data_IF_071292808589
#
_entry.id   IF_071292808589
#
_cell.length_a   1.000
_cell.length_b   1.000
_cell.length_c   1.000
_cell.angle_alpha   90.00
_cell.angle_beta   90.00
_cell.angle_gamma   90.00
#
_symmetry.space_group_name_H-M   'P 1'
#
loop_
_entity.id
_entity.type
_entity.pdbx_description
1 polymer ?
#
# COMPACT_ATOMS: atom_id res chain seq x y z
N UNK A 1 -32.01 -14.90 -54.26
CA UNK A 1 -31.96 -14.02 -53.18
C UNK A 1 -33.41 -13.46 -53.09
N UNK A 2 -33.26 -13.75 -51.91
CA UNK A 2 -35.02 -12.97 -50.76
C UNK A 2 -34.62 -12.14 -50.60
N UNK A 3 -35.81 -11.56 -50.29
CA UNK A 3 -36.06 -9.69 -50.21
C UNK A 3 -36.12 -9.60 -48.66
N UNK A 4 -35.59 -8.57 -48.26
CA UNK A 4 -35.55 -8.29 -46.68
C UNK A 4 -36.77 -7.72 -46.26
N UNK A 5 -38.33 -8.60 -45.96
CA UNK A 5 -39.19 -8.30 -45.52
C UNK A 5 -39.09 -7.52 -44.10
N UNK A 6 -39.72 -6.84 -43.29
CA UNK A 6 -39.29 -6.76 -42.21
C UNK A 6 -39.70 -7.56 -40.97
N UNK A 7 -40.30 -8.52 -41.41
CA UNK A 7 -40.32 -10.06 -40.55
C UNK A 7 -38.93 -10.58 -40.13
N UNK A 8 -38.20 -10.71 -41.38
CA UNK A 8 -36.67 -11.24 -41.32
C UNK A 8 -35.70 -10.93 -40.58
N UNK A 9 -36.12 -9.79 -40.04
CA UNK A 9 -35.06 -8.96 -38.70
C UNK A 9 -35.10 -10.08 -37.95
N UNK A 10 -34.06 -10.70 -37.65
CA UNK A 10 -33.47 -11.63 -36.53
C UNK A 10 -33.65 -10.18 -35.02
N UNK A 11 -34.85 -11.09 -34.38
CA UNK A 11 -35.01 -10.41 -32.95
C UNK A 11 -33.95 -10.10 -31.94
N UNK A 12 -32.41 -10.49 -32.59
CA UNK A 12 -31.20 -10.26 -31.96
C UNK A 12 -30.81 -8.51 -32.54
N UNK A 13 -31.40 -8.09 -33.57
CA UNK A 13 -31.39 -6.72 -34.07
C UNK A 13 -32.45 -5.50 -33.68
N UNK A 14 -33.43 -6.27 -33.25
CA UNK A 14 -34.73 -5.27 -33.38
C UNK A 14 -34.47 -4.17 -32.21
N UNK A 15 -34.24 -2.98 -32.34
CA UNK A 15 -34.19 -2.01 -31.26
C UNK A 15 -35.24 -1.78 -30.35
N UNK A 16 -36.62 -2.61 -30.39
CA UNK A 16 -37.58 -2.65 -29.26
C UNK A 16 -37.14 -3.92 -28.40
N UNK A 17 -35.95 -4.78 -29.05
CA UNK A 17 -36.27 -6.03 -28.09
C UNK A 17 -35.42 -5.85 -26.83
N UNK A 18 -35.69 -6.05 -25.93
CA UNK A 18 -34.65 -5.73 -24.61
C UNK A 18 -34.31 -6.64 -24.32
N UNK A 19 -33.89 -7.82 -25.14
CA UNK A 19 -32.96 -8.69 -25.02
C UNK A 19 -31.76 -8.49 -24.03
N UNK A 20 -31.14 -9.24 -23.28
CA UNK A 20 -29.80 -9.08 -22.51
C UNK A 20 -28.85 -9.06 -23.61
N UNK A 21 -28.06 -7.92 -24.41
CA UNK A 21 -26.96 -8.12 -25.18
C UNK A 21 -26.01 -8.65 -24.23
N UNK A 22 -24.81 -9.75 -24.99
CA UNK A 22 -24.26 -10.39 -24.55
C UNK A 22 -23.35 -9.32 -23.54
N UNK A 23 -23.17 -9.51 -21.87
CA UNK A 23 -22.81 -8.45 -20.63
C UNK A 23 -21.62 -7.81 -21.23
N UNK A 24 -22.04 -6.62 -21.83
CA UNK A 24 -20.32 -5.82 -22.26
C UNK A 24 -19.49 -5.94 -20.65
N UNK A 25 -18.04 -5.92 -20.85
CA UNK A 25 -17.71 -6.17 -20.01
C UNK A 25 -18.02 -4.30 -19.25
N UNK A 26 -18.50 -3.78 -18.25
CA UNK A 26 -18.93 -2.64 -17.52
C UNK A 26 -16.93 -1.89 -17.50
N UNK A 27 -17.00 -0.99 -17.94
CA UNK A 27 -15.79 -0.01 -17.87
C UNK A 27 -16.07 0.73 -16.57
N UNK A 28 -14.97 0.55 -15.69
CA UNK A 28 -15.17 1.44 -14.08
C UNK A 28 -15.99 3.25 -14.17
N UNK A 29 -15.74 3.35 -15.62
CA UNK A 29 -16.49 4.61 -15.80
C UNK A 29 -17.60 4.72 -16.13
N UNK A 30 -17.80 3.64 -16.57
CA UNK A 30 -19.27 3.37 -16.76
C UNK A 30 -20.12 3.24 -15.42
N UNK A 31 -19.70 2.18 -14.80
CA UNK A 31 -20.05 1.44 -13.40
C UNK A 31 -20.45 3.08 -12.62
N UNK A 32 -19.54 3.76 -12.63
CA UNK A 32 -19.68 5.14 -11.92
C UNK A 32 -20.60 6.05 -12.83
N UNK A 33 -20.64 6.36 -13.51
CA UNK A 33 -21.96 6.78 -14.50
C UNK A 33 -23.03 6.61 -14.14
N UNK A 34 -22.97 5.02 -14.17
CA UNK A 34 -24.61 4.28 -13.71
C UNK A 34 -24.73 4.99 -12.17
N UNK A 35 -24.31 4.42 -11.17
CA UNK A 35 -24.17 5.23 -10.30
C UNK A 35 -24.78 6.66 -9.81
N UNK A 36 -23.94 7.63 -10.52
CA UNK A 36 -24.07 9.02 -10.09
C UNK A 36 -25.58 9.24 -11.44
N UNK A 37 -25.96 8.45 -12.17
CA UNK A 37 -26.91 8.54 -12.85
C UNK A 37 -28.26 8.05 -11.69
N UNK A 38 -27.70 7.35 -11.22
CA UNK A 38 -29.02 7.01 -9.80
C UNK A 38 -29.09 8.02 -8.93
N UNK A 39 -28.49 8.05 -8.34
CA UNK A 39 -27.96 9.22 -7.28
C UNK A 39 -28.84 10.45 -7.99
N UNK A 40 -29.05 10.80 -8.81
CA UNK A 40 -29.37 12.25 -9.42
C UNK A 40 -31.05 11.96 -9.97
N UNK A 41 -31.43 10.86 -9.91
CA UNK A 41 -32.72 10.55 -10.49
C UNK A 41 -34.03 11.04 -9.04
N UNK A 42 -33.51 11.03 -7.79
CA UNK A 42 -33.58 12.08 -6.69
C UNK A 42 -33.05 12.70 -6.15
N UNK A 43 -32.45 13.85 -6.57
CA UNK A 43 -31.48 14.84 -5.51
C UNK A 43 -31.81 15.30 -4.09
N UNK A 44 -33.31 15.08 -3.71
CA UNK A 44 -33.54 15.53 -2.54
C UNK A 44 -33.30 14.30 -1.81
N UNK A 45 -33.11 13.38 -1.88
CA UNK A 45 -33.23 11.91 -0.88
C UNK A 45 -31.46 12.22 -0.46
N UNK A 46 -31.30 11.99 0.93
CA UNK A 46 -30.46 12.44 1.59
C UNK A 46 -29.75 11.13 1.40
N UNK A 47 -28.14 11.38 1.51
CA UNK A 47 -26.94 10.61 1.25
C UNK A 47 -26.72 9.88 2.75
N UNK A 48 -26.67 8.91 3.21
CA UNK A 48 -26.29 7.76 3.97
C UNK A 48 -25.02 7.44 4.18
N UNK A 49 -23.59 8.33 4.38
CA UNK A 49 -22.41 7.53 4.22
C UNK A 49 -22.08 6.60 5.50
N UNK A 50 -21.73 5.69 5.45
CA UNK A 50 -22.09 4.51 6.61
C UNK A 50 -20.21 5.65 7.37
N UNK A 51 -20.84 5.31 8.71
CA UNK A 51 -19.34 5.83 9.65
C UNK A 51 -17.89 4.60 9.34
N UNK A 52 -17.03 4.93 9.65
CA UNK A 52 -15.81 3.65 9.92
C UNK A 52 -16.56 2.90 10.54
N UNK A 53 -16.40 1.87 10.04
CA UNK A 53 -16.77 -0.13 10.73
C UNK A 53 -15.82 0.10 11.82
N UNK A 54 -16.43 0.64 13.25
CA UNK A 54 -15.13 0.31 14.49
C UNK A 54 -14.57 -0.98 14.68
N UNK A 55 -13.62 -1.09 15.07
CA UNK A 55 -12.99 -2.36 15.33
C UNK A 55 -13.50 -3.47 16.29
N UNK A 56 -13.18 -4.48 16.26
CA UNK A 56 -14.21 -5.78 16.92
C UNK A 56 -12.75 -5.20 18.20
N UNK A 57 -12.96 -4.73 18.98
CA UNK A 57 -12.21 -4.62 20.33
C UNK A 57 -12.62 -5.35 21.67
N UNK A 58 -11.64 -5.78 22.31
CA UNK A 58 -11.93 -6.46 24.17
C UNK A 58 -13.22 -6.00 24.57
N UNK A 59 -12.94 -4.56 24.24
CA UNK A 59 -14.02 -3.62 24.46
C UNK A 59 -15.53 -4.01 23.78
N UNK A 60 -15.16 -4.38 23.03
CA UNK A 60 -16.78 -4.70 22.17
C UNK A 60 -17.16 -5.97 22.91
N UNK A 61 -17.06 -6.81 23.19
CA UNK A 61 -17.63 -7.69 24.30
C UNK A 61 -18.36 -7.04 25.81
N UNK A 62 -19.43 -8.03 25.71
CA UNK A 62 -20.61 -7.92 27.20
C UNK A 62 -19.53 -7.89 27.83
N UNK A 63 -19.55 -6.97 28.99
CA UNK A 63 -19.00 -6.84 30.18
C UNK A 63 -19.70 -8.62 30.88
N UNK A 64 -18.85 -9.00 31.75
CA UNK A 64 -19.31 -10.12 32.64
C UNK A 64 -20.24 -9.48 33.46
N UNK A 65 -21.08 -10.18 33.71
CA UNK A 65 -22.57 -9.77 34.71
C UNK A 65 -21.92 -9.83 35.97
N UNK A 66 -22.47 -8.83 36.55
CA UNK A 66 -21.78 -8.67 38.45
C UNK A 66 -22.01 -9.19 39.32
N UNK A 67 -23.66 -10.25 39.05
CA UNK A 67 -24.20 -10.68 40.04
C UNK A 67 -24.80 -11.97 39.29
N UNK A 68 -24.36 -13.22 39.07
CA UNK A 68 -24.98 -14.51 39.18
C UNK A 68 -26.14 -14.99 40.20
N UNK A 69 -26.94 -14.89 39.84
CA UNK A 69 -28.19 -14.89 40.95
C UNK A 69 -28.56 -16.82 40.92
N UNK A 70 -27.89 -17.46 39.94
CA UNK A 70 -28.55 -19.31 39.90
C UNK A 70 -27.33 -19.79 40.17
N UNK A 71 -26.34 -19.50 41.17
CA UNK A 71 -25.37 -20.35 42.23
C UNK A 71 -25.93 -21.00 42.78
N UNK A 72 -26.00 -22.39 42.30
CA UNK A 72 -25.82 -23.39 42.93
C UNK A 72 -25.14 -24.03 44.33
N UNK A 73 -25.09 -24.51 45.67
CA UNK A 73 -24.62 -24.38 46.52
C UNK A 73 -23.15 -25.49 46.12
N UNK A 74 -22.22 -25.12 46.65
CA UNK A 74 -20.75 -25.59 46.33
C UNK A 74 -20.68 -27.20 46.88
N UNK A 75 -21.24 -27.84 47.48
CA UNK A 75 -21.08 -29.15 47.67
C UNK A 75 -22.26 -29.91 46.75
N UNK A 76 -23.14 -29.59 45.84
CA UNK A 76 -24.09 -30.01 45.02
C UNK A 76 -23.46 -30.22 44.27
N UNK A 77 -24.12 -31.58 43.37
CA UNK A 77 -23.66 -32.19 42.07
C UNK A 77 -24.17 -31.46 41.26
N UNK A 78 -23.30 -32.03 39.72
CA UNK A 78 -23.74 -31.64 38.65
C UNK A 78 -24.91 -31.57 37.94
N UNK A 79 -25.50 -30.47 37.92
CA UNK A 79 -26.55 -30.30 37.19
C UNK A 79 -26.75 -30.94 35.62
N UNK A 80 -28.22 -30.85 35.16
CA UNK A 80 -27.87 -31.12 33.47
C UNK A 80 -27.84 -29.88 32.49
N UNK A 81 -28.01 -28.66 33.27
CA UNK A 81 -27.37 -27.62 32.48
C UNK A 81 -25.95 -27.00 33.33
N UNK A 82 -25.11 -27.77 33.56
CA UNK A 82 -24.19 -27.45 34.13
C UNK A 82 -22.85 -27.58 32.72
N UNK A 83 -23.23 -28.39 32.05
CA UNK A 83 -22.17 -28.33 30.74
C UNK A 83 -22.40 -27.26 29.67
N UNK A 84 -23.70 -26.86 29.53
CA UNK A 84 -23.88 -25.71 28.82
C UNK A 84 -23.63 -24.24 29.38
N UNK A 85 -23.68 -23.83 30.37
CA UNK A 85 -23.06 -22.84 31.40
C UNK A 85 -21.75 -22.65 31.13
N UNK A 86 -21.03 -24.31 31.26
CA UNK A 86 -19.53 -23.93 31.18
C UNK A 86 -19.16 -24.21 29.60
N UNK A 87 -19.76 -24.08 28.91
CA UNK A 87 -19.46 -24.11 26.84
C UNK A 87 -19.41 -22.97 26.56
N UNK A 88 -20.79 -21.70 27.32
CA UNK A 88 -20.79 -20.30 27.00
C UNK A 88 -19.57 -19.79 27.72
N UNK A 89 -19.29 -20.42 28.85
CA UNK A 89 -18.35 -19.45 29.61
C UNK A 89 -17.18 -18.84 29.37
N UNK A 90 -16.50 -20.47 28.57
CA UNK A 90 -15.42 -20.91 28.24
C UNK A 90 -15.31 -20.44 26.62
N UNK A 91 -16.07 -20.23 26.19
CA UNK A 91 -16.14 -19.56 24.33
C UNK A 91 -16.33 -18.38 24.76
N UNK A 92 -17.39 -17.57 25.82
CA UNK A 92 -17.01 -16.21 26.04
C UNK A 92 -15.58 -15.22 26.05
N UNK A 93 -14.87 -16.51 27.07
CA UNK A 93 -13.38 -16.38 27.90
C UNK A 93 -12.12 -16.44 26.87
N UNK A 94 -12.41 -17.47 25.71
CA UNK A 94 -11.45 -17.49 24.13
C UNK A 94 -11.31 -16.36 23.63
N UNK A 95 -12.82 -15.77 23.52
CA UNK A 95 -13.20 -14.89 22.50
C UNK A 95 -12.23 -13.42 22.86
N UNK A 96 -12.73 -13.27 24.13
CA UNK A 96 -11.78 -12.12 25.20
C UNK A 96 -10.55 -11.96 24.76
N UNK A 97 -10.00 -13.61 25.59
CA UNK A 97 -8.54 -13.34 25.15
C UNK A 97 -7.47 -13.50 23.86
N UNK A 98 -8.97 -13.66 22.82
CA UNK A 98 -8.29 -13.72 21.52
C UNK A 98 -7.97 -12.37 20.82
N UNK A 99 -9.40 -11.50 21.03
CA UNK A 99 -9.42 -10.23 20.83
C UNK A 99 -8.13 -9.36 21.52
N UNK A 100 -7.78 -9.54 22.89
CA UNK A 100 -7.04 -8.90 24.14
C UNK A 100 -5.88 -8.98 23.20
N UNK A 101 -5.05 -10.35 22.91
CA UNK A 101 -3.95 -10.58 22.37
C UNK A 101 -3.79 -10.01 20.95
N UNK A 102 -5.05 -10.06 19.96
CA UNK A 102 -5.21 -9.49 18.87
C UNK A 102 -4.56 -8.02 19.28
N UNK A 103 -5.46 -7.36 20.05
CA UNK A 103 -4.97 -5.76 20.10
C UNK A 103 -3.52 -5.79 20.41
N UNK A 104 -2.94 -6.34 21.63
CA UNK A 104 -1.81 -6.23 21.99
C UNK A 104 -0.72 -6.18 20.66
N UNK A 105 -0.96 -7.21 19.54
CA UNK A 105 -0.15 -7.23 18.39
C UNK A 105 -0.46 -5.92 17.37
N UNK A 106 -1.62 -5.73 17.34
CA UNK A 106 -1.61 -4.75 16.69
C UNK A 106 -1.10 -3.26 17.07
N UNK A 107 -0.95 -2.97 18.09
CA UNK A 107 -0.28 -2.07 18.87
C UNK A 107 1.19 -2.30 19.29
N UNK A 108 1.75 -3.22 19.55
CA UNK A 108 3.21 -3.93 19.13
C UNK A 108 3.45 -3.32 17.78
N UNK A 109 2.44 -3.99 16.66
CA UNK A 109 2.84 -3.58 15.24
C UNK A 109 2.99 -2.32 14.92
N UNK A 110 1.87 -1.35 15.40
CA UNK A 110 1.72 -0.24 15.34
C UNK A 110 3.25 0.85 15.94
N UNK A 111 3.32 0.57 17.12
CA UNK A 111 4.54 1.20 17.60
C UNK A 111 5.81 1.41 16.61
N UNK A 112 6.09 -0.67 16.41
CA UNK A 112 7.16 -0.62 15.54
C UNK A 112 7.47 -0.35 14.29
N UNK A 113 6.41 0.66 14.24
CA UNK A 113 6.25 1.49 12.35
C UNK A 113 6.02 2.72 13.00
N UNK A 114 5.47 3.50 13.34
CA UNK A 114 5.94 4.12 13.98
C UNK A 114 7.34 4.97 14.28
N UNK A 115 7.82 4.11 15.15
CA UNK A 115 9.31 4.16 15.41
C UNK A 115 10.45 4.54 13.96
N UNK A 116 9.95 3.56 13.21
CA UNK A 116 10.79 3.23 11.85
C UNK A 116 10.24 4.24 10.80
N UNK A 117 9.13 4.58 11.36
CA UNK A 117 8.89 6.27 10.23
C UNK A 117 9.40 7.52 10.79
N UNK A 118 9.49 7.69 12.00
CA UNK A 118 10.68 8.78 13.15
C UNK A 118 11.64 8.49 12.45
N UNK A 119 12.58 7.22 12.53
CA UNK A 119 13.75 7.21 12.58
C UNK A 119 14.16 7.33 10.79
N UNK A 120 13.40 6.79 10.09
CA UNK A 120 13.56 7.06 8.61
C UNK A 120 13.27 8.81 8.08
N UNK A 121 12.51 9.87 8.57
CA UNK A 121 12.28 10.66 8.52
C UNK A 121 13.18 11.43 9.29
N UNK A 122 13.96 10.99 10.05
CA UNK A 122 15.24 12.03 11.00
C UNK A 122 15.89 11.34 9.65
N UNK A 123 16.64 10.48 9.73
CA UNK A 123 17.96 10.17 8.55
C UNK A 123 17.74 10.77 7.20
N UNK A 124 16.11 11.61 7.01
CA UNK A 124 16.10 12.16 5.82
C UNK A 124 16.32 13.67 6.08
N UNK A 125 15.85 14.22 6.90
CA UNK A 125 15.95 15.53 7.50
C UNK A 125 17.52 15.82 8.58
N UNK A 126 18.31 14.98 8.65
CA UNK A 126 19.51 15.11 8.68
C UNK A 126 20.34 15.18 7.43
N UNK A 127 20.24 14.49 6.15
CA UNK A 127 20.70 14.54 5.11
C UNK A 127 20.62 15.94 4.27
N UNK A 128 19.13 16.42 4.01
CA UNK A 128 18.58 17.40 3.85
C UNK A 128 18.90 18.76 4.32
N UNK A 129 19.00 18.57 5.57
CA UNK A 129 19.85 19.38 6.16
C UNK A 129 21.39 19.97 6.20
N UNK A 130 21.92 18.81 6.28
CA UNK A 130 23.17 18.64 5.38
C UNK A 130 23.62 19.05 4.32
N UNK A 131 22.77 18.87 3.60
CA UNK A 131 22.87 19.48 2.35
C UNK A 131 22.30 21.14 1.93
N UNK A 132 21.45 21.33 2.69
CA UNK A 132 21.21 22.61 2.62
C UNK A 132 21.90 23.42 3.32
N UNK A 133 22.71 23.16 4.64
CA UNK A 133 23.80 24.12 4.87
C UNK A 133 24.81 23.93 3.77
N UNK A 134 25.35 23.22 2.82
CA UNK A 134 26.07 23.26 2.25
C UNK A 134 25.91 23.66 0.74
N UNK A 135 24.86 24.09 0.58
CA UNK A 135 24.21 24.71 -0.64
C UNK A 135 24.25 26.47 0.59
N UNK A 136 24.17 26.77 1.16
CA UNK A 136 24.17 28.13 1.96
C UNK A 136 25.37 28.89 2.08
N UNK A 137 26.14 28.29 2.80
CA UNK A 137 27.60 28.18 2.27
C UNK A 137 27.97 28.59 1.34
N UNK A 138 27.68 27.70 0.25
CA UNK A 138 28.26 28.41 -1.47
C UNK A 138 27.55 29.40 -1.85
N UNK A 139 26.62 29.55 -1.53
CA UNK A 139 25.68 30.64 -1.47
C UNK A 139 26.29 31.98 -1.47
N UNK A 140 26.09 32.04 0.13
CA UNK A 140 27.06 33.04 1.31
C UNK A 140 28.62 33.14 0.37
N UNK A 141 29.08 32.25 0.18
CA UNK A 141 30.46 32.82 -0.69
C UNK A 141 30.65 33.13 -2.18
N UNK A 142 29.24 32.82 -3.14
CA UNK A 142 29.30 33.57 -4.25
C UNK A 142 28.91 35.34 -4.05
N UNK A 143 27.74 34.85 -2.92
CA UNK A 143 27.42 36.42 -2.48
C UNK A 143 28.38 37.51 -2.08
N UNK A 144 28.92 36.79 -1.18
CA UNK A 144 30.67 37.50 -1.07
C UNK A 144 31.32 38.27 -2.09
N UNK A 145 31.60 37.29 -3.04
CA UNK A 145 32.52 37.16 -4.09
C UNK A 145 32.30 38.25 -5.18
N UNK A 146 30.68 38.68 -5.50
CA UNK A 146 29.96 39.28 -6.12
C UNK A 146 29.88 40.31 -5.38
N UNK A 147 29.75 40.64 -4.00
CA UNK A 147 29.82 41.68 -3.37
C UNK A 147 31.13 42.46 -3.53
N UNK A 148 32.36 41.90 -3.62
CA UNK A 148 33.79 42.37 -3.73
C UNK A 148 33.92 42.37 -4.89
N UNK A 149 33.28 42.40 -6.15
CA UNK A 149 33.64 42.54 -7.36
C UNK A 149 32.39 43.45 -7.77
N UNK A 150 32.26 45.13 -7.34
CA UNK A 150 31.67 45.79 -8.71
C UNK A 150 32.78 46.49 -8.46
N UNK A 151 33.80 46.33 -9.47
CA UNK A 151 34.92 47.11 -10.45
C UNK A 151 35.78 46.30 -11.20
N UNK A 152 35.76 46.50 -12.14
CA UNK A 152 36.54 45.99 -13.77
C UNK A 152 36.29 44.65 -14.17
N UNK A 153 35.64 44.75 -14.98
CA UNK A 153 36.08 43.63 -16.15
C UNK A 153 36.02 44.09 -17.28
N UNK A 154 36.94 44.04 -18.23
CA UNK A 154 37.26 43.95 -19.65
C UNK A 154 37.66 43.00 -20.12
N UNK A 155 37.36 42.26 -21.18
CA UNK A 155 37.73 41.10 -21.57
C UNK A 155 39.51 41.27 -22.45
N UNK A 156 40.35 40.14 -21.77
CA UNK A 156 41.41 39.40 -22.19
C UNK A 156 42.47 39.05 -21.53
N UNK A 157 42.50 37.42 -21.06
CA UNK A 157 44.36 37.10 -21.06
C UNK A 157 43.88 35.86 -20.85
N UNK A 158 44.42 35.21 -21.97
CA UNK A 158 44.89 33.56 -22.19
C UNK A 158 45.34 33.53 -20.56
N UNK A 159 45.77 31.82 -20.92
CA UNK A 159 46.42 30.74 -19.90
C UNK A 159 47.59 30.58 -19.22
N UNK A 160 48.40 30.14 -18.40
CA UNK A 160 48.79 28.56 -18.76
C UNK A 160 48.02 28.22 -17.54
N UNK A 161 48.44 26.15 -17.91
CA UNK A 161 47.86 25.31 -17.25
C UNK A 161 49.41 24.88 -16.23
N UNK A 162 49.12 24.08 -15.01
CA UNK A 162 49.92 23.21 -14.65
C UNK A 162 49.17 22.18 -13.79
N UNK A 163 49.78 21.03 -13.03
CA UNK A 163 49.02 19.74 -12.89
C UNK A 163 49.65 19.69 -11.55
N UNK A 164 48.46 19.01 -10.84
CA UNK A 164 48.44 17.12 -10.06
C UNK A 164 47.62 17.65 -9.09
N UNK A 165 47.49 15.76 -8.68
CA UNK A 165 46.10 15.46 -8.01
C UNK A 165 45.62 13.61 -8.55
N UNK A 166 46.53 13.12 -7.87
CA UNK A 166 45.82 11.79 -8.53
C UNK A 166 44.84 11.02 -8.13
N UNK A 167 44.12 10.42 -9.25
CA UNK A 167 43.32 9.33 -9.19
C UNK A 167 43.64 7.95 -8.81
N UNK A 168 43.33 7.68 -8.08
CA UNK A 168 43.79 6.50 -7.42
C UNK A 168 43.11 5.09 -7.60
N UNK A 169 43.02 4.23 -9.10
CA UNK A 169 42.65 3.46 -9.80
C UNK A 169 43.41 2.10 -9.80
N UNK A 170 43.16 1.29 -8.79
CA UNK A 170 43.47 -0.07 -8.97
C UNK A 170 42.55 -1.33 -8.54
N UNK A 171 42.72 -2.35 -9.29
CA UNK A 171 41.65 -3.71 -8.72
C UNK A 171 40.49 -3.95 -9.70
N UNK A 172 40.46 -4.35 -10.95
CA UNK A 172 41.31 -5.57 -11.42
C UNK A 172 40.88 -6.83 -11.14
N UNK A 173 40.48 -7.51 -12.03
CA UNK A 173 40.53 -9.25 -12.33
C UNK A 173 39.77 -9.55 -13.57
N UNK A 174 40.49 -10.96 -14.41
CA UNK A 174 40.01 -11.08 -15.52
C UNK A 174 38.68 -12.13 -15.53
N UNK A 175 37.97 -12.41 -16.39
CA UNK A 175 37.15 -12.96 -16.87
C UNK A 175 37.56 -13.92 -17.60
N UNK A 176 37.74 -15.38 -17.50
CA UNK A 176 37.98 -16.46 -18.14
C UNK A 176 36.76 -17.20 -18.50
N UNK A 177 36.75 -17.33 -19.98
CA UNK A 177 35.91 -17.74 -20.67
C UNK A 177 36.22 -19.41 -21.35
N UNK A 178 35.44 -20.53 -21.14
CA UNK A 178 35.46 -21.23 -22.11
C UNK A 178 34.46 -22.18 -21.89
N UNK A 179 33.37 -22.49 -22.66
CA UNK A 179 32.49 -23.14 -23.35
C UNK A 179 32.51 -24.89 -22.72
N UNK A 180 30.96 -25.38 -21.99
CA UNK A 180 30.76 -26.44 -22.74
C UNK A 180 29.29 -26.59 -23.47
N UNK A 181 28.86 -26.80 -24.14
CA UNK A 181 27.97 -26.97 -25.34
C UNK A 181 26.79 -28.02 -24.63
N UNK A 182 25.22 -27.69 -24.47
CA UNK A 182 24.21 -28.60 -24.45
C UNK A 182 23.34 -28.46 -24.81
N UNK A 183 22.59 -29.14 -26.13
CA UNK A 183 21.42 -28.72 -26.63
C UNK A 183 20.17 -28.92 -26.24
N UNK A 184 19.04 -28.11 -26.37
CA UNK A 184 17.93 -28.13 -26.30
C UNK A 184 16.58 -27.44 -26.70
N UNK A 185 15.17 -27.22 -27.39
CA UNK A 185 14.47 -26.84 -27.97
C UNK A 185 13.51 -26.05 -27.34
N UNK A 186 13.10 -24.80 -27.57
CA UNK A 186 12.15 -23.70 -27.27
C UNK A 186 11.01 -24.22 -27.45
N UNK A 187 10.17 -24.52 -26.41
CA UNK A 187 8.57 -24.17 -26.41
C UNK A 187 8.18 -24.16 -25.39
N UNK A 188 7.62 -22.93 -24.84
CA UNK A 188 6.71 -22.79 -23.68
C UNK A 188 6.55 -22.27 -22.35
N UNK A 189 6.92 -20.79 -21.94
CA UNK A 189 6.55 -20.63 -20.66
C UNK A 189 6.25 -19.57 -20.55
N UNK A 190 5.31 -18.85 -19.70
CA UNK A 190 4.82 -17.47 -19.66
C UNK A 190 5.69 -16.96 -18.68
N UNK A 191 6.31 -15.30 -19.25
CA UNK A 191 7.03 -14.60 -18.56
C UNK A 191 6.58 -14.20 -17.16
N UNK A 192 7.03 -14.59 -16.35
CA UNK A 192 6.73 -14.08 -14.88
C UNK A 192 7.94 -12.92 -14.83
N UNK A 193 7.35 -11.75 -14.46
CA UNK A 193 8.11 -10.24 -14.12
C UNK A 193 8.82 -10.71 -12.84
N UNK A 194 10.35 -9.92 -12.90
CA UNK A 194 11.46 -10.50 -11.90
C UNK A 194 11.22 -9.37 -11.14
N UNK A 195 10.72 -9.90 -10.26
CA UNK A 195 10.94 -8.99 -8.93
C UNK A 195 12.38 -8.13 -8.69
N UNK A 196 12.66 -7.35 -8.36
CA UNK A 196 13.63 -6.79 -7.66
C UNK A 196 14.31 -7.03 -6.42
N UNK A 197 15.03 -7.77 -6.61
CA UNK A 197 15.91 -8.37 -5.46
C UNK A 197 16.85 -7.27 -4.74
N UNK A 198 16.39 -6.95 -3.62
CA UNK A 198 17.74 -5.63 -2.90
C UNK A 198 18.73 -6.88 -2.20
N UNK A 199 19.35 -6.73 -2.34
CA UNK A 199 20.81 -7.05 -1.64
C UNK A 199 20.97 -5.95 0.06
N UNK A 200 20.48 -6.76 0.88
CA UNK A 200 21.19 -5.99 2.55
C UNK A 200 22.48 -6.17 2.55
N UNK A 201 23.61 -5.29 2.48
CA UNK A 201 24.99 -5.63 3.08
C UNK A 201 24.87 -5.20 3.99
N UNK A 202 25.69 -6.00 5.00
CA UNK A 202 26.26 -5.42 6.00
C UNK A 202 27.46 -5.00 6.15
#
# INVERSE_FOLDING_TARGET
MSEPIPESIPTSQDPRSKRPLKRRALTPVSEQATQIQSLFKDPSKDIHIPAPSKPRTSASLAPPPEIVANVQGSSAGAGSGEFHVYKASRRREYERLKLMEHELKMEQADEMFERRMEEARRKDEEKTEKNRRKREKKKKAKEKKNAAAPSAAGPDAEMPRERNGERNANGGVDGNENKVSGTGNPTDRPREELGVIIHDDD
#
